data_IF_612718859847
#
_entry.id   IF_612718859847
#
_cell.length_a   1.000
_cell.length_b   1.000
_cell.length_c   1.000
_cell.angle_alpha   90.00
_cell.angle_beta   90.00
_cell.angle_gamma   90.00
#
_symmetry.space_group_name_H-M   'P 1'
#
loop_
_entity.id
_entity.type
_entity.pdbx_description
1 polymer ?
#
# COMPACT_ATOMS: atom_id res chain seq x y z
N UNK A 1 -0.77 7.64 -10.15
CA UNK A 1 -2.06 7.15 -9.63
C UNK A 1 -2.01 6.23 -8.55
N UNK A 2 -1.99 6.40 -7.19
CA UNK A 2 -2.65 5.41 -6.30
C UNK A 2 -3.25 5.00 -6.58
N UNK A 3 -3.42 3.48 -6.42
CA UNK A 3 -4.74 2.67 -6.67
C UNK A 3 -6.00 3.42 -5.27
N UNK A 4 -6.40 3.96 -5.28
CA UNK A 4 -7.54 5.10 -4.01
C UNK A 4 -8.50 3.55 -3.40
N UNK A 5 -8.70 2.56 -4.08
CA UNK A 5 -8.87 0.78 -3.27
C UNK A 5 -7.86 0.83 -2.66
N UNK A 6 -6.44 0.38 -2.62
CA UNK A 6 -5.27 0.41 -1.42
C UNK A 6 -5.55 0.70 0.25
N UNK A 7 -5.39 2.08 -0.56
CA UNK A 7 -5.72 3.40 0.49
C UNK A 7 -6.87 3.36 1.55
N UNK A 8 -7.96 2.90 1.10
CA UNK A 8 -9.26 3.02 1.63
C UNK A 8 -8.99 1.73 2.81
N UNK A 9 -8.40 0.60 2.38
CA UNK A 9 -7.78 -0.34 2.68
C UNK A 9 -7.12 -0.36 4.01
N UNK A 10 -5.99 0.90 3.80
CA UNK A 10 -5.24 1.32 4.98
C UNK A 10 -5.73 1.69 5.79
N UNK A 11 -6.58 2.45 5.64
CA UNK A 11 -7.46 3.55 6.41
C UNK A 11 -8.31 2.96 7.39
N UNK A 12 -8.98 1.52 6.58
CA UNK A 12 -10.14 1.35 7.38
C UNK A 12 -9.72 -0.23 8.20
N UNK A 13 -8.87 -0.77 8.30
CA UNK A 13 -8.07 -2.06 8.39
C UNK A 13 -7.74 -2.05 10.07
N UNK A 14 -7.55 -0.93 10.35
CA UNK A 14 -7.67 -0.94 12.17
C UNK A 14 -9.05 -1.17 13.03
N UNK A 15 -10.31 -0.67 12.47
CA UNK A 15 -11.49 -0.67 12.76
C UNK A 15 -12.25 -1.71 12.42
N UNK A 16 -11.74 -2.41 11.02
CA UNK A 16 -12.62 -3.59 10.28
C UNK A 16 -11.83 -4.65 9.81
N UNK A 17 -10.53 -4.70 10.19
CA UNK A 17 -9.89 -5.97 9.54
C UNK A 17 -9.63 -6.22 8.11
N UNK A 18 -8.49 -5.92 7.47
CA UNK A 18 -8.34 -6.48 6.51
C UNK A 18 -8.56 -7.70 5.56
N UNK A 19 -9.47 -8.61 6.31
CA UNK A 19 -10.11 -9.74 6.28
C UNK A 19 -11.90 -9.30 5.65
N UNK A 20 -11.98 -8.50 6.36
CA UNK A 20 -13.49 -8.38 5.70
C UNK A 20 -13.80 -7.12 4.78
N UNK A 21 -12.75 -5.99 5.01
CA UNK A 21 -12.45 -4.85 3.53
C UNK A 21 -12.52 -5.84 2.90
N UNK A 22 -11.36 -6.82 2.39
CA UNK A 22 -11.14 -7.34 1.16
C UNK A 22 -12.46 -8.25 0.79
N UNK A 23 -13.15 -8.53 1.38
CA UNK A 23 -14.57 -9.89 0.86
C UNK A 23 -15.19 -8.73 0.82
N UNK A 24 -15.72 -7.81 0.98
CA UNK A 24 -16.79 -6.74 0.51
C UNK A 24 -16.39 -6.18 -0.56
N UNK A 25 -15.17 -5.56 -1.42
CA UNK A 25 -14.02 -5.01 -1.99
C UNK A 25 -14.12 -6.00 -3.31
N UNK A 26 -14.20 -7.50 -2.81
CA UNK A 26 -13.96 -8.28 -4.20
C UNK A 26 -12.63 -8.69 -4.44
N UNK A 27 -11.88 -7.67 -3.31
CA UNK A 27 -9.92 -7.81 -3.11
C UNK A 27 -9.59 -8.89 -2.72
N UNK A 28 -8.25 -9.18 -3.14
CA UNK A 28 -7.21 -10.23 -2.78
C UNK A 28 -6.39 -9.98 -1.64
N UNK A 29 -6.60 -10.66 -0.51
CA UNK A 29 -5.68 -10.22 0.41
C UNK A 29 -4.22 -10.29 0.24
N UNK A 30 -3.88 -11.05 -0.55
CA UNK A 30 -2.19 -11.16 -1.37
C UNK A 30 -2.05 -10.35 -2.12
N UNK A 31 -3.15 -9.59 -2.58
CA UNK A 31 -2.47 -8.57 -3.70
C UNK A 31 -2.27 -7.22 -2.81
N UNK A 32 -3.19 -6.90 -1.33
CA UNK A 32 -2.93 -5.93 -0.55
C UNK A 32 -1.46 -5.55 -0.16
N UNK A 33 -1.00 -6.51 0.57
CA UNK A 33 -0.02 -7.00 1.18
C UNK A 33 1.36 -6.94 0.03
N UNK A 34 1.01 -7.38 -1.23
CA UNK A 34 2.20 -7.12 -2.08
C UNK A 34 1.92 -5.48 -2.40
N UNK A 35 1.26 -4.88 -2.55
CA UNK A 35 0.64 -3.28 -3.01
C UNK A 35 1.43 -2.14 -1.44
N UNK A 36 1.35 -3.10 -0.47
CA UNK A 36 2.12 -2.64 0.97
C UNK A 36 3.31 -2.60 1.11
N UNK A 37 3.95 -3.74 0.40
CA UNK A 37 5.21 -4.00 0.44
C UNK A 37 5.84 -3.08 -0.66
N UNK A 38 5.19 -3.29 -1.83
CA UNK A 38 5.71 -2.25 -2.78
C UNK A 38 5.86 -0.35 -2.50
N UNK A 39 4.75 -0.27 -1.81
CA UNK A 39 4.97 1.03 -0.68
C UNK A 39 6.11 1.53 -0.32
N UNK A 40 6.14 0.23 0.78
CA UNK A 40 6.95 0.37 1.88
C UNK A 40 8.50 0.50 1.02
N UNK A 41 8.85 0.02 0.26
CA UNK A 41 9.85 0.10 -0.94
C UNK A 41 9.94 1.53 -1.48
N UNK A 42 9.00 1.86 -1.52
CA UNK A 42 9.20 3.18 -2.02
C UNK A 42 8.99 4.34 -1.34
N UNK A 43 8.47 4.05 0.23
CA UNK A 43 9.03 5.70 1.07
C UNK A 43 10.38 4.95 1.45
N UNK A 44 11.37 3.55 1.38
CA UNK A 44 12.40 3.60 1.54
C UNK A 44 13.29 3.57 0.56
N UNK A 45 13.02 3.55 -0.64
CA UNK A 45 13.90 3.96 -1.72
C UNK A 45 13.63 5.36 -1.51
N UNK A 46 14.49 6.58 -1.29
CA UNK A 46 14.73 7.80 -1.84
C UNK A 46 14.93 7.66 -3.32
N UNK A 47 13.68 8.10 -3.86
CA UNK A 47 13.83 8.59 -5.36
C UNK A 47 15.00 8.20 -5.50
N UNK A 48 16.21 7.77 -6.21
CA UNK A 48 17.60 8.13 -6.59
C UNK A 48 17.55 9.16 -7.88
N UNK A 49 17.73 10.10 -7.11
CA UNK A 49 17.84 11.35 -7.91
C UNK A 49 17.91 12.97 -6.81
N UNK A 50 18.67 12.62 -6.34
CA UNK A 50 19.20 13.75 -5.43
C UNK A 50 20.18 13.56 -4.56
N UNK A 51 21.58 14.24 -4.83
CA UNK A 51 22.53 13.70 -4.28
C UNK A 51 24.06 12.84 -3.97
N UNK A 52 24.29 12.88 -4.96
CA UNK A 52 25.64 12.91 -5.30
C UNK A 52 26.46 14.10 -6.66
N UNK A 53 26.95 14.90 -5.43
CA UNK A 53 27.46 15.96 -6.61
C UNK A 53 28.51 17.12 -5.11
N UNK A 54 29.19 16.11 -4.46
CA UNK A 54 30.41 17.41 -4.31
C UNK A 54 31.81 16.24 -4.30
#
# INVERSE_FOLDING_TARGET
>A
MRSRRWDFISDNRADFGVKRICRVLGASRAGYYRHLATEQARVRAPSRGEADRE
#
